data_IF_690809526693
#
_entry.id   IF_690809526693
#
_cell.length_a   1.000
_cell.length_b   1.000
_cell.length_c   1.000
_cell.angle_alpha   90.00
_cell.angle_beta   90.00
_cell.angle_gamma   90.00
#
_symmetry.space_group_name_H-M   'P 1'
#
loop_
_entity.id
_entity.type
_entity.pdbx_description
1 polymer ?
#
# COMPACT_ATOMS: atom_id res chain seq x y z
N UNK A 1 3.52 -15.16 -9.65
CA UNK A 1 3.12 -15.17 -7.98
C UNK A 1 1.81 -16.10 -7.87
N UNK A 2 2.25 -16.90 -6.79
CA UNK A 2 1.13 -17.66 -5.87
C UNK A 2 0.10 -16.83 -5.38
N UNK A 3 -1.21 -17.68 -5.38
CA UNK A 3 -2.59 -16.69 -4.53
C UNK A 3 -2.17 -16.63 -3.54
N UNK A 4 -1.18 -17.28 -2.33
CA UNK A 4 -1.03 -16.82 -1.52
C UNK A 4 -0.02 -15.42 -0.69
N UNK A 5 0.53 -15.26 -1.60
CA UNK A 5 1.58 -14.21 -1.64
C UNK A 5 0.50 -12.66 -2.13
N UNK A 6 -0.01 -13.13 -3.23
CA UNK A 6 -0.93 -12.06 -3.82
C UNK A 6 -1.93 -11.40 -2.53
N UNK A 7 -2.46 -12.70 -1.91
CA UNK A 7 -3.17 -12.04 -0.44
C UNK A 7 -2.62 -11.93 0.59
N UNK A 8 -1.07 -11.68 0.51
CA UNK A 8 -0.34 -11.27 2.20
C UNK A 8 -0.09 -10.04 1.87
N UNK A 9 -0.01 -9.48 -0.09
CA UNK A 9 0.26 -8.30 -0.40
C UNK A 9 -1.75 -7.43 -0.61
N UNK A 10 -2.28 -7.90 -1.04
CA UNK A 10 -3.53 -7.59 -0.71
C UNK A 10 -3.76 -7.01 0.56
N UNK A 11 -3.55 -7.88 1.74
CA UNK A 11 -4.17 -7.74 3.26
C UNK A 11 -3.26 -6.20 3.82
N UNK A 12 -1.37 -6.23 3.13
CA UNK A 12 -0.79 -5.63 3.87
C UNK A 12 -1.37 -3.91 2.57
N UNK A 13 -1.44 -3.90 1.24
CA UNK A 13 -2.33 -2.76 0.88
C UNK A 13 -3.64 -2.05 1.29
N UNK A 14 -4.78 -3.02 1.96
CA UNK A 14 -6.27 -2.85 2.33
C UNK A 14 -5.45 -2.19 3.59
N UNK A 15 -4.11 -2.59 4.71
CA UNK A 15 -3.44 -2.15 6.05
C UNK A 15 -3.49 -0.53 5.90
N UNK A 16 -1.80 -0.38 4.62
CA UNK A 16 -1.70 0.41 4.36
C UNK A 16 -3.05 2.08 3.91
N UNK A 17 -3.73 1.48 3.05
CA UNK A 17 -5.21 2.17 2.94
C UNK A 17 -5.58 2.48 4.45
N UNK A 18 -5.86 1.96 5.17
CA UNK A 18 -6.39 2.59 6.28
C UNK A 18 -5.89 3.35 7.21
N UNK A 19 -4.26 2.88 7.09
CA UNK A 19 -3.79 4.18 7.50
C UNK A 19 -3.58 5.69 6.96
N UNK A 20 -3.24 4.82 5.59
CA UNK A 20 -3.06 6.50 4.53
C UNK A 20 -4.60 7.49 5.17
N UNK A 21 -5.75 6.75 4.64
CA UNK A 21 -6.96 7.60 5.67
C UNK A 21 -7.07 7.87 6.91
N UNK A 22 -6.89 7.40 7.92
CA UNK A 22 -6.50 7.73 9.25
C UNK A 22 -5.50 8.86 9.51
N UNK A 23 -4.60 8.88 9.00
CA UNK A 23 -3.20 9.57 8.74
C UNK A 23 -3.71 11.08 7.98
N UNK A 24 -4.35 10.87 6.62
CA UNK A 24 -5.04 12.42 6.11
C UNK A 24 -5.85 13.23 6.59
N UNK A 25 -6.88 12.06 7.11
CA UNK A 25 -8.08 13.00 8.03
C UNK A 25 -7.81 13.81 9.28
N UNK A 26 -8.51 15.29 8.38
CA UNK A 26 -8.02 16.48 9.37
C UNK A 26 -7.06 17.33 8.76
N UNK A 27 -6.04 16.44 7.91
CA UNK A 27 -5.07 17.16 7.13
C UNK A 27 -5.02 17.64 5.90
N UNK A 28 -3.98 19.06 5.62
CA UNK A 28 -4.18 19.82 4.41
C UNK A 28 -3.82 18.50 3.08
N UNK A 29 -4.07 18.93 1.81
CA UNK A 29 -3.63 17.93 0.66
C UNK A 29 -2.47 18.40 0.39
N UNK A 30 -1.40 19.22 0.90
CA UNK A 30 0.27 19.27 0.67
C UNK A 30 0.95 18.13 1.50
N UNK A 31 0.30 18.00 2.92
CA UNK A 31 0.88 17.15 3.33
C UNK A 31 0.89 15.51 3.11
N UNK A 32 -0.61 15.23 2.55
CA UNK A 32 -1.21 14.10 2.16
C UNK A 32 0.12 13.05 0.72
N UNK A 33 0.79 13.90 0.57
CA UNK A 33 1.63 12.90 -0.45
C UNK A 33 3.17 12.73 0.59
N UNK A 34 3.67 13.69 1.25
CA UNK A 34 4.65 12.69 2.35
C UNK A 34 3.73 12.16 2.95
N UNK A 35 2.59 11.87 3.62
CA UNK A 35 1.85 10.63 4.72
C UNK A 35 2.05 9.59 3.68
N UNK A 36 1.32 9.41 2.34
CA UNK A 36 1.29 8.50 1.82
C UNK A 36 2.29 7.81 1.07
N UNK A 37 3.73 8.74 0.83
CA UNK A 37 4.52 8.25 0.76
C UNK A 37 5.84 7.39 1.71
N UNK A 38 5.54 8.47 3.10
CA UNK A 38 6.14 7.69 4.54
C UNK A 38 5.48 6.24 4.37
N UNK A 39 4.08 5.88 4.76
CA UNK A 39 3.14 4.78 4.90
C UNK A 39 3.65 4.24 3.90
N UNK A 40 3.55 4.32 2.45
CA UNK A 40 4.26 3.27 1.45
C UNK A 40 5.71 2.78 1.78
N UNK A 41 6.21 3.39 2.14
CA UNK A 41 7.64 2.97 2.28
C UNK A 41 8.03 2.04 3.74
N UNK A 42 7.16 2.02 4.63
CA UNK A 42 6.98 1.45 5.64
C UNK A 42 6.67 0.52 5.28
N UNK A 43 5.50 0.39 5.05
CA UNK A 43 4.57 -1.27 4.79
C UNK A 43 5.93 -1.93 3.61
N UNK A 44 6.27 -1.20 2.38
CA UNK A 44 7.28 -1.86 1.77
C UNK A 44 8.11 -2.61 2.32
N UNK A 45 8.94 -2.27 3.28
CA UNK A 45 9.67 -2.89 4.29
C UNK A 45 9.37 -4.16 4.87
N UNK A 46 8.30 -4.15 5.45
CA UNK A 46 7.43 -5.42 6.41
C UNK A 46 7.01 -6.49 4.98
N UNK A 47 7.10 -5.90 3.56
CA UNK A 47 6.75 -6.96 2.42
C UNK A 47 8.26 -7.64 2.37
N UNK A 48 8.61 -8.32 3.22
CA UNK A 48 9.85 -9.68 2.71
C UNK A 48 9.54 -10.50 2.07
N UNK A 49 8.08 -10.98 1.62
CA UNK A 49 7.97 -11.87 0.99
C UNK A 49 7.67 -12.01 -0.52
N UNK A 50 8.35 -11.21 -0.53
CA UNK A 50 8.97 -10.74 -2.26
C UNK A 50 8.92 -11.94 -3.50
N UNK A 51 9.05 -11.97 -3.94
CA UNK A 51 10.12 -13.31 -5.03
C UNK A 51 11.34 -12.20 -6.11
N UNK A 52 12.13 -13.38 -5.72
CA UNK A 52 13.32 -12.54 -5.62
C UNK A 52 13.26 -12.29 -7.47
N UNK A 53 13.81 -11.22 -7.92
CA UNK A 53 13.44 -10.75 -9.10
C UNK A 53 12.40 -10.03 -9.36
N UNK A 54 11.40 -9.96 -8.45
CA UNK A 54 10.04 -8.93 -9.04
C UNK A 54 10.60 -7.36 -9.08
N UNK A 55 9.14 -6.72 -9.43
CA UNK A 55 9.29 -5.37 -9.06
C UNK A 55 9.48 -4.78 -7.72
N UNK A 56 10.13 -3.44 -7.03
CA UNK A 56 10.47 -3.10 -5.86
C UNK A 56 9.20 -2.72 -4.97
N UNK A 57 8.95 -3.35 -3.88
CA UNK A 57 7.75 -3.37 -2.57
C UNK A 57 6.46 -2.64 -3.02
N UNK A 58 7.62 -0.99 -3.11
CA UNK A 58 6.81 0.42 -2.88
C UNK A 58 5.82 0.35 -4.66
N UNK A 59 6.20 -0.27 -5.72
CA UNK A 59 5.77 -0.22 -6.82
C UNK A 59 4.64 -1.05 -6.68
N UNK A 60 4.45 -2.04 -6.49
CA UNK A 60 3.93 -3.33 -6.12
C UNK A 60 2.25 -2.86 -4.77
N UNK A 61 2.77 -1.97 -3.73
CA UNK A 61 1.88 -1.30 -3.09
C UNK A 61 1.37 -0.31 -3.51
N UNK A 62 2.09 0.47 -4.17
CA UNK A 62 1.36 1.91 -4.70
C UNK A 62 0.03 1.07 -6.00
N UNK A 63 0.30 0.23 -6.43
CA UNK A 63 -0.82 -0.88 -7.15
C UNK A 63 -1.73 -0.97 -6.83
N UNK A 64 -1.60 -1.83 -5.69
CA UNK A 64 -2.41 -2.58 -4.52
C UNK A 64 -3.64 -1.33 -4.16
N UNK A 65 -2.85 -0.43 -3.55
CA UNK A 65 -3.57 -0.09 -2.43
C UNK A 65 -4.35 1.18 -3.41
N UNK A 66 -4.24 1.85 -4.82
CA UNK A 66 -5.19 2.00 -6.28
C UNK A 66 -6.15 0.78 -6.50
N UNK A 67 -6.04 -0.46 -6.52
CA UNK A 67 -6.80 -1.05 -6.74
C UNK A 67 -7.92 -1.70 -5.70
N UNK A 68 -7.00 -1.66 -4.63
CA UNK A 68 -8.33 -1.98 -3.21
C UNK A 68 -9.33 -0.26 -3.14
N UNK A 69 -8.64 0.29 -3.46
CA UNK A 69 -9.15 1.91 -3.46
C UNK A 69 -10.28 1.74 -4.31
N UNK A 70 -10.31 1.42 -5.52
CA UNK A 70 -11.44 1.27 -6.70
C UNK A 70 -12.20 -0.05 -6.19
N UNK A 71 -11.75 -1.25 -5.71
CA UNK A 71 -12.98 -2.41 -5.46
C UNK A 71 -13.71 -1.78 -3.98
N UNK A 72 -13.31 -0.84 -3.55
CA UNK A 72 -13.92 -0.23 -2.21
C UNK A 72 -15.18 0.77 -2.25
N UNK A 73 -14.50 1.90 -3.55
CA UNK A 73 -15.15 3.00 -3.96
C UNK A 73 -16.31 1.97 -4.78
N UNK A 74 -16.43 1.02 -5.35
CA UNK A 74 -17.19 0.58 -6.26
C UNK A 74 -18.54 -0.50 -5.09
#
# INVERSE_FOLDING_TARGET
MTPQTENALRAVARKCRSEILKAIDGRPKSEHDRIITTLLDKHAKTVQCLPPGTFPAKRWLSFYVRQVDKEIRQ
#
